data_IF_091124188583
#
_entry.id   IF_091124188583
#
_cell.length_a   1.000
_cell.length_b   1.000
_cell.length_c   1.000
_cell.angle_alpha   90.00
_cell.angle_beta   90.00
_cell.angle_gamma   90.00
#
_symmetry.space_group_name_H-M   'P 1'
#
loop_
_entity.id
_entity.type
_entity.pdbx_description
1 polymer ?
#
# COMPACT_ATOMS: atom_id res chain seq x y z
N UNK A 1 -4.04 -15.28 -0.98
CA UNK A 1 -4.77 -13.62 -0.71
C UNK A 1 -4.19 -12.67 -1.45
N UNK A 2 -5.22 -11.55 -1.98
CA UNK A 2 -4.29 -10.30 -2.29
C UNK A 2 -4.74 -9.65 -1.07
N UNK A 3 -3.74 -8.72 -0.61
CA UNK A 3 -3.78 -8.15 0.56
C UNK A 3 -3.82 -6.47 -0.09
N UNK A 4 -5.04 -5.69 0.30
CA UNK A 4 -4.57 -4.31 0.24
C UNK A 4 -4.56 -3.54 1.01
N UNK A 5 -3.19 -2.93 1.25
CA UNK A 5 -3.08 -2.75 2.56
C UNK A 5 -3.44 -1.17 3.15
N UNK A 6 -4.14 -0.42 1.69
CA UNK A 6 -5.19 1.52 2.16
C UNK A 6 -6.58 0.62 2.22
N UNK A 7 -6.72 -0.85 2.00
CA UNK A 7 -8.35 -1.41 2.31
C UNK A 7 -8.40 -1.27 3.81
N UNK A 8 -7.27 -2.06 4.22
CA UNK A 8 -7.34 -1.78 6.00
C UNK A 8 -7.70 -0.69 6.60
N UNK A 9 -7.30 0.58 6.52
CA UNK A 9 -7.45 1.91 6.74
C UNK A 9 -8.71 2.39 6.07
N UNK A 10 -9.54 1.95 4.88
CA UNK A 10 -10.65 2.47 4.43
C UNK A 10 -11.87 2.11 5.20
N UNK A 11 -11.60 0.52 5.69
CA UNK A 11 -12.36 0.19 6.24
C UNK A 11 -12.58 -0.25 7.95
N UNK A 12 -11.83 0.35 8.54
CA UNK A 12 -11.51 0.55 9.45
C UNK A 12 -11.17 -1.06 10.25
N UNK A 13 -10.47 -1.51 9.49
CA UNK A 13 -9.67 -2.63 10.31
C UNK A 13 -8.73 -2.79 11.03
N UNK A 14 -8.63 -1.93 11.63
CA UNK A 14 -7.11 -1.54 12.36
C UNK A 14 -5.80 -0.96 11.64
N UNK A 15 -4.66 -1.69 12.22
CA UNK A 15 -3.76 -1.26 11.28
C UNK A 15 -2.87 -2.22 10.30
N UNK A 16 -2.66 -2.12 9.17
CA UNK A 16 -2.21 -3.02 7.82
C UNK A 16 -1.31 -3.95 8.69
N UNK A 17 0.01 -3.46 9.23
CA UNK A 17 1.09 -3.82 9.57
C UNK A 17 0.81 -5.52 10.58
N UNK A 18 -0.24 -5.46 11.18
CA UNK A 18 -0.25 -6.17 12.30
C UNK A 18 -1.43 -7.33 11.41
N UNK A 19 -1.84 -7.44 10.33
CA UNK A 19 -3.14 -7.74 9.49
C UNK A 19 -2.20 -8.74 8.90
N UNK A 20 -0.76 -7.85 8.09
CA UNK A 20 0.36 -8.64 7.42
C UNK A 20 1.34 -9.85 7.97
N UNK A 21 1.16 -10.00 9.42
CA UNK A 21 1.92 -10.62 10.54
C UNK A 21 1.16 -11.43 10.58
N UNK A 22 0.03 -11.37 10.73
CA UNK A 22 -0.91 -12.70 11.28
C UNK A 22 -1.51 -13.54 9.88
N UNK A 23 -1.75 -12.93 8.89
CA UNK A 23 -1.49 -13.72 7.34
C UNK A 23 -0.40 -14.36 7.16
N UNK A 24 0.60 -13.98 6.96
CA UNK A 24 2.60 -14.05 6.69
C UNK A 24 1.87 -14.79 5.15
N UNK A 25 2.52 -15.73 5.13
CA UNK A 25 2.40 -16.90 4.10
C UNK A 25 1.66 -17.31 3.24
N UNK A 26 0.38 -16.32 3.58
CA UNK A 26 -1.19 -16.82 3.27
C UNK A 26 -1.51 -15.60 1.96
N UNK A 27 -0.25 -14.58 1.95
CA UNK A 27 -0.41 -13.38 1.08
C UNK A 27 0.76 -13.97 -0.28
N UNK A 28 -0.52 -13.70 -1.01
CA UNK A 28 -0.24 -13.94 -2.49
C UNK A 28 0.36 -13.26 -3.37
N UNK A 29 -0.50 -11.96 -3.56
CA UNK A 29 -0.13 -10.15 -3.79
C UNK A 29 -0.38 -9.38 -2.94
N UNK A 30 -0.21 -7.98 -2.98
CA UNK A 30 0.10 -7.01 -2.15
C UNK A 30 -0.58 -6.05 -3.28
N UNK A 31 -1.48 -4.96 -2.98
CA UNK A 31 -1.86 -4.01 -3.22
C UNK A 31 -1.14 -2.70 -2.57
N UNK A 32 -0.62 -1.89 -3.04
CA UNK A 32 0.15 -0.34 -2.68
C UNK A 32 -1.53 0.31 -2.62
N UNK A 33 -2.16 0.98 -1.53
CA UNK A 33 -3.20 1.99 -1.68
C UNK A 33 -2.98 2.16 -0.45
N UNK A 34 -3.13 3.78 -0.38
CA UNK A 34 -3.42 4.70 0.61
C UNK A 34 -4.25 5.31 0.65
N UNK A 35 -4.39 5.27 2.12
CA UNK A 35 -6.42 6.06 2.58
C UNK A 35 -6.27 6.53 4.15
N UNK A 36 -7.38 7.53 3.70
CA UNK A 36 -7.72 8.37 5.27
C UNK A 36 -9.01 8.06 5.48
N UNK A 37 -9.62 7.38 6.61
CA UNK A 37 -11.14 7.17 6.95
C UNK A 37 -11.55 6.22 5.49
N UNK A 38 -12.40 7.25 4.95
CA UNK A 38 -12.82 6.22 3.61
C UNK A 38 -12.51 6.94 2.18
N UNK A 39 -11.66 7.60 1.98
CA UNK A 39 -11.42 8.28 1.05
C UNK A 39 -9.90 7.41 0.39
N UNK A 40 -9.57 7.03 -0.64
CA UNK A 40 -8.74 6.91 -1.27
C UNK A 40 -7.91 7.48 -1.60
N UNK A 41 -6.51 7.89 -1.11
CA UNK A 41 -5.22 9.03 -1.67
C UNK A 41 -4.23 8.67 -2.44
N UNK A 42 -3.78 9.83 -3.18
CA UNK A 42 -2.00 9.40 -3.61
C UNK A 42 -1.54 8.42 -2.41
N UNK A 43 -0.66 7.51 -3.02
CA UNK A 43 0.86 7.26 -2.13
C UNK A 43 1.04 8.10 -0.97
N UNK A 44 1.48 7.94 0.28
CA UNK A 44 2.30 8.64 1.61
C UNK A 44 1.47 10.50 1.72
N UNK A 45 -0.12 10.20 1.14
CA UNK A 45 -0.98 11.30 1.56
C UNK A 45 -1.94 10.76 2.61
N UNK A 46 -2.03 9.94 2.93
CA UNK A 46 -3.27 9.02 3.63
C UNK A 46 -3.09 8.86 4.58
N UNK A 47 -3.03 7.64 5.50
CA UNK A 47 -2.84 7.13 6.84
C UNK A 47 -1.63 6.07 7.20
N UNK A 48 -1.63 5.28 5.85
CA UNK A 48 -0.93 4.24 6.18
C UNK A 48 0.08 4.42 6.35
N UNK A 49 0.71 3.86 7.74
CA UNK A 49 2.40 3.81 8.33
C UNK A 49 2.81 2.78 7.48
N UNK A 50 3.43 3.34 6.20
CA UNK A 50 4.30 2.54 4.90
C UNK A 50 6.05 2.07 5.97
N UNK A 51 6.25 2.76 6.75
CA UNK A 51 7.51 2.49 7.63
C UNK A 51 7.23 0.75 8.56
N UNK A 52 6.12 0.61 8.86
CA UNK A 52 5.85 -0.19 9.58
C UNK A 52 5.23 -1.42 8.41
N UNK A 53 4.62 -0.94 7.42
CA UNK A 53 4.26 -1.92 6.81
C UNK A 53 5.28 -2.99 6.02
N UNK A 54 5.99 -1.76 5.72
CA UNK A 54 7.50 -2.29 4.55
C UNK A 54 8.14 -3.26 6.13
N UNK A 55 8.43 -2.69 6.96
CA UNK A 55 9.00 -3.46 7.81
C UNK A 55 8.36 -5.04 8.19
N UNK A 56 6.93 -5.32 8.42
CA UNK A 56 5.87 -6.12 8.50
C UNK A 56 5.98 -7.32 7.25
N UNK A 57 6.15 -6.52 5.56
CA UNK A 57 6.43 -7.39 4.70
C UNK A 57 7.64 -8.13 4.47
N UNK A 58 9.04 -7.48 5.20
CA UNK A 58 10.18 -7.83 4.94
C UNK A 58 10.05 -9.07 6.35
N UNK A 59 9.16 -8.69 7.09
CA UNK A 59 9.65 -9.65 8.58
C UNK A 59 8.53 -10.70 8.00
N UNK A 60 7.66 -10.96 7.59
CA UNK A 60 6.66 -12.03 6.87
C UNK A 60 7.70 -13.10 5.61
N UNK A 61 9.00 -12.13 5.27
CA UNK A 61 9.85 -12.96 4.02
C UNK A 61 8.83 -12.92 2.88
N UNK A 62 7.92 -12.00 2.84
CA UNK A 62 7.23 -11.67 1.29
C UNK A 62 8.10 -10.90 0.32
N UNK A 63 8.59 -12.16 -0.56
CA UNK A 63 9.12 -11.90 -2.50
C UNK A 63 8.52 -11.65 -3.43
N UNK A 64 7.36 -11.66 -3.08
CA UNK A 64 6.31 -11.44 -4.25
C UNK A 64 6.27 -10.18 -5.01
N UNK A 65 4.89 -9.87 -5.92
CA UNK A 65 5.24 -8.64 -6.08
C UNK A 65 3.72 -7.62 -5.46
N UNK A 66 4.50 -6.46 -5.66
CA UNK A 66 3.51 -5.34 -5.15
C UNK A 66 2.68 -4.65 -6.00
N UNK A 67 1.53 -4.00 -6.42
CA UNK A 67 1.00 -3.42 -6.93
C UNK A 67 0.40 -2.07 -6.59
N UNK A 68 0.52 -1.12 -7.57
CA UNK A 68 -0.44 0.18 -6.92
C UNK A 68 -1.79 0.22 -7.00
N UNK A 69 -2.95 0.39 -6.37
CA UNK A 69 -3.99 0.36 -7.14
C UNK A 69 -4.82 1.46 -6.16
N UNK A 70 -4.88 2.69 -7.01
CA UNK A 70 -5.47 3.96 -7.46
C UNK A 70 -6.31 4.33 -8.17
N UNK A 71 -7.91 5.13 -8.00
CA UNK A 71 -7.87 5.65 -8.50
C UNK A 71 -7.21 7.07 -9.77
N UNK A 72 -7.17 6.51 -11.05
CA UNK A 72 -6.82 7.79 -11.79
C UNK A 72 -7.49 8.77 -11.98
N UNK A 73 -7.21 10.33 -11.66
CA UNK A 73 -7.98 11.27 -11.45
C UNK A 73 -8.46 11.85 -12.96
N UNK A 74 -9.57 12.39 -13.26
CA UNK A 74 -9.79 12.96 -14.66
C UNK A 74 -8.86 13.88 -15.25
N UNK A 75 -8.27 14.79 -14.12
CA UNK A 75 -7.33 15.80 -14.36
C UNK A 75 -6.04 15.46 -14.14
N UNK A 76 -4.93 16.01 -14.94
CA UNK A 76 -3.82 15.26 -15.10
C UNK A 76 -3.26 13.60 -15.33
N UNK A 77 -4.02 12.59 -15.63
CA UNK A 77 -3.84 11.38 -14.92
C UNK A 77 -2.10 11.22 -15.30
N UNK A 78 -1.39 11.86 -16.02
CA UNK A 78 0.48 11.74 -16.39
C UNK A 78 1.36 12.03 -15.50
N UNK A 79 0.82 13.24 -14.32
CA UNK A 79 1.36 13.77 -13.65
C UNK A 79 0.98 12.92 -12.21
N UNK A 80 -0.52 12.44 -12.12
CA UNK A 80 -0.06 12.13 -11.27
C UNK A 80 0.54 10.10 -10.99
N UNK A 81 0.63 9.73 -12.30
CA UNK A 81 1.27 8.59 -12.53
C UNK A 81 2.95 8.95 -12.39
N UNK A 82 3.24 9.90 -12.72
CA UNK A 82 4.51 9.76 -12.39
C UNK A 82 4.89 10.19 -10.66
N UNK A 83 3.74 10.67 -9.96
CA UNK A 83 4.18 10.92 -8.80
C UNK A 83 3.99 9.54 -7.75
N UNK A 84 2.75 9.07 -8.88
CA UNK A 84 2.58 7.74 -7.29
C UNK A 84 3.70 7.08 -7.95
N UNK A 85 4.12 6.75 -9.26
CA UNK A 85 5.67 5.94 -9.62
C UNK A 85 6.67 6.27 -8.29
N UNK A 86 7.04 7.61 -8.30
CA UNK A 86 8.04 8.03 -7.45
C UNK A 86 7.84 7.89 -5.62
N UNK A 87 6.61 7.56 -5.67
CA UNK A 87 6.09 7.71 -4.03
C UNK A 87 6.49 6.21 -3.91
N UNK A 88 6.15 5.07 -4.66
CA UNK A 88 6.15 3.98 -4.75
C UNK A 88 7.44 3.32 -4.51
N UNK A 89 8.29 3.90 -5.25
CA UNK A 89 10.05 4.00 -5.41
C UNK A 89 10.18 4.08 -3.84
N UNK A 90 10.26 5.60 -3.13
CA UNK A 90 10.32 5.89 -2.03
C UNK A 90 9.90 5.24 -0.76
N UNK A 91 8.38 4.33 -0.61
CA UNK A 91 7.96 3.57 -0.10
C UNK A 91 9.13 2.28 -0.16
N UNK A 92 9.27 1.52 -1.21
CA UNK A 92 9.54 0.36 -1.11
C UNK A 92 11.06 0.00 -1.19
N UNK A 93 11.98 1.43 -1.05
CA UNK A 93 13.14 1.81 -1.01
C UNK A 93 13.77 1.30 -2.83
N UNK A 94 14.36 2.20 -3.26
CA UNK A 94 15.27 1.69 -4.29
C UNK A 94 15.98 0.17 -4.19
N UNK A 95 15.86 -1.07 -5.02
CA UNK A 95 16.96 -1.97 -5.04
C UNK A 95 18.75 -1.64 -5.56
#
# INVERSE_FOLDING_TARGET
MYFDVGNVIYTGLGHPQDWLRDLGRRILRIHLKDAREKEVLQLAEGEVDWEAVMEAIRAVGYDGWACVELPLPEKDPEGFLKNTYRKASEIVGKR
#
